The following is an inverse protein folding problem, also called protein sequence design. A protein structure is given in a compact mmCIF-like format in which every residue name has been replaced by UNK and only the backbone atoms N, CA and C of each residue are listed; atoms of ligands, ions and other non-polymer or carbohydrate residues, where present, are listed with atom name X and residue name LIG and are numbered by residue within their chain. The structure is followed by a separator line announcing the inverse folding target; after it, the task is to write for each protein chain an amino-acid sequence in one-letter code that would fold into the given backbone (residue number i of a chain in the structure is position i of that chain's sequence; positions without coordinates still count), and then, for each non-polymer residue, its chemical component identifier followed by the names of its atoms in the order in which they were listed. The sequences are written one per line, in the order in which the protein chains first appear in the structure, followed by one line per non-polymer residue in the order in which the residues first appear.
data_IF_466802363623
#
_entry.id   IF_466802363623
#
_cell.length_a   1.000
_cell.length_b   1.000
_cell.length_c   1.000
_cell.angle_alpha   90.00
_cell.angle_beta   90.00
_cell.angle_gamma   90.00
#
_symmetry.space_group_name_H-M   'P 1'
#
loop_
_entity.id
_entity.type
_entity.pdbx_description
1 polymer ?
#
# COMPACT_ATOMS: atom_id res chain seq x y z
N UNK A 1 -10.81 7.23 -25.62
CA UNK A 1 -11.78 7.43 -24.45
C UNK A 1 -10.90 6.92 -23.11
N UNK A 2 -9.92 7.97 -22.94
CA UNK A 2 -9.35 7.22 -21.53
C UNK A 2 -10.24 7.44 -20.27
N UNK A 3 -10.24 6.14 -19.59
CA UNK A 3 -10.96 5.99 -18.27
C UNK A 3 -9.80 6.65 -16.66
N UNK A 4 -10.16 7.85 -16.43
CA UNK A 4 -9.17 7.67 -15.20
C UNK A 4 -10.19 6.79 -14.18
N UNK A 5 -9.94 6.36 -13.95
CA UNK A 5 -10.53 4.83 -12.57
C UNK A 5 -9.77 6.14 -11.16
N UNK A 6 -10.45 7.01 -10.55
CA UNK A 6 -10.50 7.67 -9.36
C UNK A 6 -10.57 6.72 -8.10
N UNK A 7 -8.91 6.12 -7.80
CA UNK A 7 -9.54 5.47 -6.41
C UNK A 7 -10.06 6.13 -5.26
N UNK A 8 -11.40 5.49 -5.15
CA UNK A 8 -12.42 5.97 -4.43
C UNK A 8 -11.61 5.42 -2.92
N UNK A 9 -10.88 6.29 -2.12
CA UNK A 9 -10.64 6.39 -0.73
C UNK A 9 -11.91 5.70 0.23
N UNK A 10 -12.22 5.12 1.12
CA UNK A 10 -13.32 4.98 2.03
C UNK A 10 -13.71 6.47 2.83
N UNK A 11 -14.65 6.49 2.94
CA UNK A 11 -15.25 7.68 3.49
C UNK A 11 -13.93 8.61 5.07
N UNK A 12 -14.26 7.31 5.62
CA UNK A 12 -12.63 7.25 6.61
C UNK A 12 -11.42 8.05 6.42
N UNK A 13 -11.06 7.66 4.72
CA UNK A 13 -9.54 7.59 4.90
C UNK A 13 -9.99 8.74 4.03
N UNK A 14 -10.80 9.35 3.46
CA UNK A 14 -11.26 10.61 2.95
C UNK A 14 -11.51 11.65 4.05
N UNK A 15 -11.98 11.49 5.18
CA UNK A 15 -12.09 12.29 6.45
C UNK A 15 -10.63 12.58 7.27
N UNK A 16 -9.45 11.60 6.92
CA UNK A 16 -8.44 11.56 7.25
C UNK A 16 -7.37 12.51 6.53
N UNK A 17 -7.34 12.51 5.63
CA UNK A 17 -6.96 13.18 4.25
C UNK A 17 -7.09 14.70 4.43
N UNK A 18 -8.61 14.66 4.21
CA UNK A 18 -9.36 15.90 4.28
C UNK A 18 -9.10 16.52 5.91
N UNK A 19 -8.96 15.86 6.65
CA UNK A 19 -8.50 16.28 8.03
C UNK A 19 -7.56 16.40 7.96
N UNK A 20 -6.24 15.94 7.61
CA UNK A 20 -4.35 16.04 7.55
C UNK A 20 -4.75 17.62 6.44
N UNK A 21 -5.41 17.73 4.94
CA UNK A 21 -4.77 18.67 4.48
C UNK A 21 -5.72 19.95 4.92
N UNK A 22 -7.13 20.15 5.81
CA UNK A 22 -7.31 20.92 6.96
C UNK A 22 -6.85 21.82 7.84
N UNK A 23 -6.04 20.73 8.56
CA UNK A 23 -4.54 20.71 9.61
C UNK A 23 -4.08 21.63 8.86
N UNK A 24 -3.10 21.14 7.40
CA UNK A 24 -2.52 22.03 6.74
C UNK A 24 -2.76 23.51 6.07
N UNK A 25 -3.65 23.70 5.96
CA UNK A 25 -4.89 24.76 5.44
C UNK A 25 -5.27 25.80 6.37
N UNK A 26 -5.42 25.03 8.10
CA UNK A 26 -5.68 26.20 9.38
C UNK A 26 -4.72 27.00 9.45
N UNK A 27 -3.34 26.39 8.65
CA UNK A 27 -2.14 27.59 8.77
C UNK A 27 -2.50 28.54 7.67
N UNK A 28 -3.22 29.68 7.96
CA UNK A 28 -3.63 31.03 7.18
C UNK A 28 -3.03 30.94 6.01
N UNK A 29 -3.54 30.40 4.85
CA UNK A 29 -3.37 30.38 3.68
C UNK A 29 -3.24 31.95 3.01
N UNK A 30 -2.55 32.87 3.31
CA UNK A 30 -2.72 34.50 2.84
C UNK A 30 -1.39 34.10 1.47
N UNK A 31 -0.77 32.89 1.50
CA UNK A 31 0.32 33.02 0.32
C UNK A 31 0.19 31.97 -0.69
N UNK A 32 -0.96 31.23 -1.03
CA UNK A 32 -1.14 30.25 -2.00
C UNK A 32 -1.05 28.83 -1.67
N UNK A 33 0.39 28.97 -0.90
CA UNK A 33 0.59 27.50 -0.30
C UNK A 33 0.37 26.64 -0.54
N UNK A 34 -0.84 26.08 -0.15
CA UNK A 34 -1.70 25.16 0.01
C UNK A 34 -2.76 24.79 -1.74
N UNK A 35 -2.91 25.71 -2.02
CA UNK A 35 -3.15 25.76 -3.60
C UNK A 35 -1.81 25.11 -4.11
N UNK A 36 -0.79 25.63 -4.47
CA UNK A 36 1.13 25.24 -4.65
C UNK A 36 0.95 24.20 -4.64
N UNK A 37 0.66 23.19 -3.19
CA UNK A 37 1.05 22.00 -2.38
C UNK A 37 -0.22 21.08 -3.44
N UNK A 38 -1.32 21.45 -3.63
CA UNK A 38 -2.63 20.54 -4.01
C UNK A 38 -2.40 20.49 -5.61
N UNK A 39 -1.43 21.36 -6.31
CA UNK A 39 -0.87 21.54 -7.82
C UNK A 39 0.29 20.69 -7.90
N UNK A 40 1.63 20.90 -7.23
CA UNK A 40 1.92 20.02 -7.11
C UNK A 40 1.85 18.45 -7.06
N UNK A 41 0.53 18.30 -5.91
CA UNK A 41 0.44 16.57 -5.56
C UNK A 41 -0.38 16.52 -7.48
N UNK A 42 -0.48 16.84 -8.23
CA UNK A 42 -1.81 16.67 -9.00
C UNK A 42 -0.19 16.53 -10.23
N UNK A 43 0.58 16.86 -10.06
CA UNK A 43 1.25 16.06 -10.91
C UNK A 43 2.41 14.66 -10.02
N UNK A 44 2.35 13.54 -11.21
CA UNK A 44 3.03 12.02 -10.88
C UNK A 44 3.78 12.10 -10.13
N UNK A 45 4.72 12.94 -10.35
CA UNK A 45 6.21 13.10 -9.17
C UNK A 45 5.74 13.47 -7.58
N UNK A 46 4.75 13.85 -7.57
CA UNK A 46 4.35 14.42 -6.19
C UNK A 46 4.17 13.47 -5.15
N UNK A 47 3.11 12.27 -6.26
CA UNK A 47 2.41 10.97 -5.00
C UNK A 47 3.69 10.60 -4.40
N UNK A 48 4.96 10.27 -5.19
CA UNK A 48 5.83 9.48 -4.72
C UNK A 48 6.52 10.43 -3.69
N UNK A 49 6.33 11.87 -3.91
CA UNK A 49 7.02 12.49 -2.37
C UNK A 49 6.23 12.75 -1.51
N UNK A 50 4.81 12.45 -2.01
CA UNK A 50 4.15 12.30 -0.50
C UNK A 50 4.26 10.96 0.51
N UNK A 51 4.41 10.24 -0.39
CA UNK A 51 4.73 9.05 0.44
C UNK A 51 6.22 8.81 0.90
N UNK A 52 7.44 9.26 0.55
CA UNK A 52 8.47 9.62 1.09
C UNK A 52 8.32 10.56 2.45
N UNK A 53 7.30 11.86 2.69
CA UNK A 53 7.28 12.63 4.14
C UNK A 53 5.90 11.61 4.87
N UNK A 54 5.15 11.01 4.38
CA UNK A 54 4.46 10.13 5.28
C UNK A 54 5.11 9.12 5.58
N UNK A 55 6.41 8.25 4.80
CA UNK A 55 7.32 7.51 5.37
C UNK A 55 8.23 7.97 6.71
N UNK A 56 8.71 9.09 6.10
CA UNK A 56 9.34 10.17 7.32
C UNK A 56 8.80 10.50 8.62
N UNK A 57 7.41 10.29 8.06
CA UNK A 57 6.39 10.86 9.41
C UNK A 57 5.54 9.58 10.06
N UNK A 58 6.42 8.06 9.60
CA UNK A 58 6.05 7.05 10.31
C UNK A 58 4.68 6.22 10.07
N UNK A 59 4.19 6.32 8.55
CA UNK A 59 3.82 5.53 7.88
C UNK A 59 4.65 4.45 7.80
N UNK A 60 4.14 3.23 8.24
CA UNK A 60 4.62 2.09 8.23
C UNK A 60 3.84 1.53 7.14
N UNK A 61 5.18 0.58 6.70
CA UNK A 61 4.34 -0.92 5.55
C UNK A 61 3.42 -1.37 5.38
N UNK A 62 3.35 -2.12 7.15
CA UNK A 62 2.42 -2.67 7.22
C UNK A 62 0.81 -2.58 7.56
N UNK A 63 0.67 -0.87 7.64
CA UNK A 63 0.07 0.09 8.12
C UNK A 63 -0.54 -0.15 6.37
N UNK A 64 0.17 -0.03 5.22
CA UNK A 64 -0.38 0.22 3.75
C UNK A 64 -0.94 -1.20 3.70
N UNK A 65 -0.46 -2.57 3.95
CA UNK A 65 -0.77 -3.75 3.78
C UNK A 65 -2.09 -3.96 4.43
N UNK A 66 -2.30 -3.28 5.65
CA UNK A 66 -3.48 -3.26 6.62
C UNK A 66 -4.58 -2.41 5.55
N UNK A 67 -4.26 -1.47 4.86
CA UNK A 67 -5.61 -0.39 3.99
C UNK A 67 -5.40 -1.11 3.03
N UNK A 68 -4.68 -1.29 1.74
CA UNK A 68 -4.56 -2.06 0.42
C UNK A 68 -5.08 -3.35 0.51
N UNK A 69 -4.79 -4.04 1.69
CA UNK A 69 -4.83 -5.56 1.80
C UNK A 69 -6.03 -6.25 1.07
N UNK A 70 -6.57 -6.79 0.78
CA UNK A 70 -7.93 -7.55 0.10
C UNK A 70 -8.07 -9.19 1.12
N UNK A 71 -8.66 -9.49 2.10
CA UNK A 71 -9.33 -10.50 2.57
C UNK A 71 -8.92 -11.28 1.38
N UNK A 72 -8.36 -12.47 1.94
CA UNK A 72 -7.79 -13.79 0.76
C UNK A 72 -8.94 -14.46 0.39
N UNK A 73 -9.97 -14.84 1.71
CA UNK A 73 -11.23 -15.87 1.01
C UNK A 73 -12.16 -14.93 0.32
N UNK A 74 -11.85 -13.66 -0.02
CA UNK A 74 -12.81 -12.84 -0.71
C UNK A 74 -12.31 -12.43 -2.28
N UNK A 75 -10.93 -12.77 -2.44
CA UNK A 75 -10.00 -13.08 -3.92
C UNK A 75 -9.98 -13.94 -4.31
N UNK A 76 -9.94 -13.91 -5.61
CA UNK A 76 -9.80 -15.25 -6.41
C UNK A 76 -8.57 -15.42 -6.76
N UNK A 77 -7.38 -13.84 -6.89
CA UNK A 77 -6.16 -14.26 -7.52
C UNK A 77 -5.24 -14.92 -6.04
N UNK A 78 -5.86 -14.34 -4.83
CA UNK A 78 -5.20 -14.53 -3.06
C UNK A 78 -5.45 -16.22 -3.32
N UNK A 79 -6.75 -16.71 -3.39
CA UNK A 79 -6.50 -17.84 -3.26
C UNK A 79 -6.48 -18.97 -4.00
N UNK A 80 -6.12 -18.61 -5.53
CA UNK A 80 -5.23 -19.61 -5.75
C UNK A 80 -3.97 -19.41 -5.82
N UNK A 81 -3.52 -18.35 -5.49
CA UNK A 81 -1.77 -17.72 -5.27
C UNK A 81 -1.34 -19.08 -3.88
N UNK A 82 -2.42 -18.82 -2.76
CA UNK A 82 -2.54 -19.78 -1.54
C UNK A 82 -2.27 -20.88 -1.69
N UNK A 83 -3.16 -21.68 -2.54
CA UNK A 83 -3.66 -23.18 -3.24
C UNK A 83 -2.37 -23.69 -3.80
N UNK A 84 -1.62 -23.05 -4.45
CA UNK A 84 -0.61 -22.93 -5.99
C UNK A 84 0.65 -22.95 -5.07
N UNK A 85 0.91 -21.80 -4.03
CA UNK A 85 2.55 -21.66 -3.58
C UNK A 85 2.48 -22.15 -2.26
N UNK A 86 1.33 -21.72 -1.64
CA UNK A 86 1.33 -22.47 0.16
C UNK A 86 1.64 -23.72 0.60
N UNK A 87 0.84 -24.44 0.06
CA UNK A 87 0.41 -25.70 0.21
C UNK A 87 1.66 -26.62 -0.10
N UNK A 88 2.74 -26.41 -1.37
CA UNK A 88 3.22 -27.48 -1.08
C UNK A 88 5.16 -26.60 -0.50
N UNK A 89 4.62 -25.71 -0.22
CA UNK A 89 6.18 -25.08 0.23
C UNK A 89 6.84 -25.57 1.36
N UNK A 90 6.31 -26.68 2.52
CA UNK A 90 6.78 -26.93 3.79
C UNK A 90 7.00 -25.52 4.38
N UNK A 91 6.16 -24.57 4.17
CA UNK A 91 5.72 -23.34 5.38
C UNK A 91 7.07 -22.42 5.01
N UNK A 92 7.77 -22.24 3.68
CA UNK A 92 8.29 -21.08 3.39
C UNK A 92 8.22 -20.12 2.64
N UNK A 93 6.94 -20.36 1.94
CA UNK A 93 5.54 -19.35 1.69
C UNK A 93 4.31 -19.19 2.08
N UNK A 94 4.40 -17.79 2.81
CA UNK A 94 2.84 -17.40 3.36
C UNK A 94 2.33 -16.38 2.40
N UNK A 95 0.95 -16.29 2.77
CA UNK A 95 0.04 -15.83 1.81
C UNK A 95 -0.64 -14.76 3.28
N UNK A 96 -0.33 -13.56 3.47
CA UNK A 96 -1.24 -12.95 4.97
C UNK A 96 -2.54 -13.08 4.47
N UNK A 97 -3.04 -13.16 5.24
CA UNK A 97 -5.01 -13.23 5.77
C UNK A 97 -5.76 -12.15 5.00
N UNK A 98 -5.14 -10.59 4.60
CA UNK A 98 -5.27 -9.88 4.21
C UNK A 98 -4.04 -9.09 2.86
N UNK A 99 -3.74 -10.10 1.93
CA UNK A 99 -2.95 -9.91 0.67
C UNK A 99 -3.30 -8.52 -0.28
N UNK A 100 -1.85 -8.01 -0.28
CA UNK A 100 -2.52 -6.86 -1.43
C UNK A 100 -2.00 -7.24 -2.72
N UNK A 101 -3.28 -7.18 -3.73
CA UNK A 101 -3.58 -7.82 -5.20
C UNK A 101 -3.22 -6.34 -6.34
N UNK A 102 -1.96 -6.69 -6.98
CA UNK A 102 -2.08 -5.57 -8.39
C UNK A 102 -2.21 -6.74 -9.43
N UNK A 103 -3.23 -6.32 -10.12
CA UNK A 103 -4.06 -6.57 -11.07
C UNK A 103 -3.19 -6.60 -12.57
N UNK A 104 -2.88 -7.37 -13.20
CA UNK A 104 -2.41 -7.14 -14.90
C UNK A 104 -3.63 -7.62 -15.80
N UNK A 105 -3.46 -7.11 -17.05
CA UNK A 105 -3.79 -7.57 -18.44
C UNK A 105 -4.50 -9.21 -18.29
N UNK A 106 -3.45 -9.72 -17.39
CA UNK A 106 -2.70 -11.26 -18.07
C UNK A 106 -3.27 -12.27 -16.65
N UNK A 107 -3.40 -11.40 -15.67
CA UNK A 107 -3.30 -12.14 -14.47
C UNK A 107 -2.98 -11.61 -12.94
N UNK A 108 -2.53 -11.98 -11.84
CA UNK A 108 -1.96 -10.47 -10.95
C UNK A 108 -1.08 -10.56 -9.86
N UNK A 109 -0.11 -10.11 -9.25
CA UNK A 109 0.46 -10.44 -8.46
C UNK A 109 -0.04 -10.18 -6.65
N UNK A 110 0.32 -11.06 -6.41
CA UNK A 110 -0.11 -11.16 -5.06
C UNK A 110 0.74 -11.33 -3.92
N UNK A 111 1.25 -10.40 -3.19
CA UNK A 111 2.09 -10.39 -1.57
C UNK A 111 2.28 -11.39 -0.92
N UNK A 112 3.68 -11.92 -0.53
CA UNK A 112 4.18 -13.47 -0.05
C UNK A 112 4.86 -12.93 0.90
N UNK A 113 4.75 -13.15 2.00
CA UNK A 113 6.38 -13.86 2.79
C UNK A 113 6.95 -14.56 2.15
N UNK A 114 8.02 -14.56 2.28
CA UNK A 114 9.34 -15.76 2.07
C UNK A 114 9.92 -15.97 3.28
N UNK A 115 10.31 -17.07 4.10
CA UNK A 115 10.71 -17.42 5.47
C UNK A 115 12.11 -18.06 4.78
N UNK A 116 12.92 -16.66 5.55
CA UNK A 116 14.26 -17.17 5.28
C UNK A 116 15.22 -17.37 6.79
N UNK A 117 15.86 -18.48 6.92
CA UNK A 117 15.65 -18.82 8.20
C UNK A 117 17.71 -18.47 8.53
N UNK A 118 18.07 -18.03 9.66
CA UNK A 118 19.55 -18.04 10.07
C UNK A 118 20.46 -17.65 8.90
N UNK A 119 20.44 -19.37 8.95
CA UNK A 119 21.87 -19.83 8.43
C UNK A 119 21.89 -19.48 6.52
N UNK A 120 20.75 -19.66 6.13
CA UNK A 120 20.66 -19.45 4.38
C UNK A 120 20.57 -17.83 4.83
N UNK A 121 20.89 -16.66 5.86
CA UNK A 121 20.39 -15.30 5.69
C UNK A 121 22.39 -15.16 6.34
N UNK A 122 22.70 -16.09 6.30
CA UNK A 122 24.42 -15.90 6.73
C UNK A 122 24.68 -15.28 8.14
N UNK A 123 23.68 -15.39 8.71
CA UNK A 123 23.93 -15.02 10.14
C UNK A 123 24.24 -16.18 11.24
N UNK A 124 24.84 -16.09 12.24
CA UNK A 124 25.43 -17.21 13.44
C UNK A 124 24.43 -17.52 13.84
N UNK A 125 24.24 -18.52 14.35
CA UNK A 125 23.34 -18.85 15.29
C UNK A 125 24.04 -18.19 17.09
N UNK A 126 23.58 -18.21 17.78
CA UNK A 126 24.53 -17.57 18.89
C UNK A 126 24.06 -19.27 19.40
#
# INVERSE_FOLDING_TARGET
MSSQKILLLSHENQALLVSTIFQVAQISDNDGRVKALLDQIQAENAMTELLKVAKENGLDFSQCVREFGEDVESNAFAVAAQNRYCRDSSDNIEIDSHAVVSETENGAWVSAWLFINNSEACLSTY
#
